data_IF_718933533278
#
_entry.id   IF_718933533278
#
_cell.length_a   1.000
_cell.length_b   1.000
_cell.length_c   1.000
_cell.angle_alpha   90.00
_cell.angle_beta   90.00
_cell.angle_gamma   90.00
#
_symmetry.space_group_name_H-M   'P 1'
#
loop_
_entity.id
_entity.type
_entity.pdbx_description
1 polymer ?
#
# COMPACT_ATOMS: atom_id res chain seq x y z
N UNK A 1 11.74 -13.05 8.90
CA UNK A 1 11.08 -11.74 8.02
C UNK A 1 12.93 -11.46 7.50
N UNK A 2 13.54 -11.26 6.38
CA UNK A 2 14.96 -11.31 5.67
C UNK A 2 14.77 -10.00 5.53
N UNK A 3 16.15 -9.18 6.01
CA UNK A 3 16.33 -7.76 5.96
C UNK A 3 16.45 -7.22 4.28
N UNK A 4 15.62 -7.56 3.46
CA UNK A 4 15.82 -7.22 1.77
C UNK A 4 16.10 -5.91 1.54
N UNK A 5 16.73 -5.32 1.21
CA UNK A 5 16.49 -3.72 0.69
C UNK A 5 15.74 -4.01 -0.58
N UNK A 6 15.15 -2.52 -1.00
CA UNK A 6 14.88 -2.50 -2.35
C UNK A 6 15.52 -2.92 -3.67
N UNK A 7 14.72 -3.55 -4.75
CA UNK A 7 15.56 -3.85 -5.88
C UNK A 7 15.74 -2.33 -6.38
N UNK A 8 15.61 -0.77 -6.17
CA UNK A 8 15.34 0.17 -6.59
C UNK A 8 15.31 0.08 -8.64
N UNK A 9 13.92 -0.10 -8.75
CA UNK A 9 13.47 -0.02 -10.03
C UNK A 9 13.71 1.54 -10.98
N UNK A 10 14.11 1.28 -11.91
CA UNK A 10 14.95 2.56 -12.88
C UNK A 10 14.17 3.66 -13.48
N UNK A 11 14.29 4.44 -12.63
CA UNK A 11 13.67 6.10 -12.97
C UNK A 11 12.77 6.29 -14.32
N UNK A 12 11.54 6.54 -13.93
CA UNK A 12 10.67 6.57 -15.58
C UNK A 12 10.66 5.69 -15.95
N UNK A 13 10.36 4.61 -15.54
CA UNK A 13 9.63 3.27 -15.89
C UNK A 13 8.25 3.48 -15.39
N UNK A 14 7.24 3.20 -15.96
CA UNK A 14 5.76 3.31 -15.67
C UNK A 14 5.49 2.01 -15.06
N UNK A 15 4.35 2.94 -14.46
CA UNK A 15 3.74 1.98 -13.42
C UNK A 15 3.18 0.80 -13.63
N UNK A 16 3.55 -0.54 -13.44
CA UNK A 16 2.19 -1.82 -13.75
C UNK A 16 0.96 -1.12 -13.77
N UNK A 17 0.05 -2.13 -14.35
CA UNK A 17 -1.21 -2.11 -14.13
C UNK A 17 -1.18 -3.07 -13.16
N UNK A 18 -2.35 -2.31 -12.37
CA UNK A 18 -2.98 -3.26 -11.26
C UNK A 18 -4.33 -3.16 -10.89
N UNK A 19 -5.37 -4.35 -10.45
CA UNK A 19 -6.59 -4.14 -10.13
C UNK A 19 -6.69 -5.08 -9.17
N UNK A 20 -7.13 -4.47 -7.96
CA UNK A 20 -6.87 -5.12 -6.56
C UNK A 20 -8.22 -5.54 -5.76
N UNK A 21 -8.56 -5.31 -4.94
CA UNK A 21 -9.64 -5.61 -3.95
C UNK A 21 -9.52 -4.54 -2.81
N UNK A 22 -10.28 -3.44 -2.53
CA UNK A 22 -9.82 -2.51 -1.21
C UNK A 22 -10.81 -3.62 0.19
N UNK A 23 -9.43 -3.61 0.78
CA UNK A 23 -9.91 -4.95 1.85
C UNK A 23 -10.95 -4.23 3.12
N UNK A 24 -11.43 -3.01 3.12
CA UNK A 24 -12.42 -2.07 3.94
C UNK A 24 -13.54 -2.13 2.87
N UNK A 25 -13.86 -1.86 1.89
CA UNK A 25 -14.65 -1.70 0.97
C UNK A 25 -15.03 -2.60 0.49
N UNK A 26 -14.53 -3.72 -0.03
CA UNK A 26 -14.72 -5.00 -1.03
C UNK A 26 -14.56 -4.33 -2.52
N UNK A 27 -14.20 -2.75 -2.85
CA UNK A 27 -14.34 -2.56 -4.35
C UNK A 27 -12.95 -2.72 -4.51
N UNK A 28 -13.22 -3.00 -6.35
CA UNK A 28 -12.39 -2.84 -6.97
C UNK A 28 -11.50 -1.54 -6.79
N UNK A 29 -9.81 -1.16 -6.68
CA UNK A 29 -8.72 -0.12 -7.41
C UNK A 29 -7.95 -0.61 -7.94
N UNK A 30 -8.20 0.31 -9.53
CA UNK A 30 -7.30 0.37 -10.71
C UNK A 30 -6.26 0.76 -10.56
N UNK A 31 -5.10 1.32 -11.45
CA UNK A 31 -4.39 1.99 -11.92
C UNK A 31 -5.54 3.42 -12.59
N UNK A 32 -5.73 2.92 -13.12
CA UNK A 32 -6.57 3.92 -14.00
C UNK A 32 -7.33 5.00 -12.87
N UNK A 33 -7.90 4.47 -11.68
CA UNK A 33 -8.41 5.62 -10.90
C UNK A 33 -7.71 6.48 -10.62
N UNK A 34 -6.63 6.47 -10.83
CA UNK A 34 -5.72 7.65 -10.26
C UNK A 34 -5.26 8.55 -11.37
N UNK A 35 -5.65 8.35 -12.72
CA UNK A 35 -5.28 8.89 -14.03
C UNK A 35 -5.39 10.60 -13.35
N UNK A 36 -6.44 10.90 -12.76
CA UNK A 36 -6.44 12.55 -13.00
C UNK A 36 -5.71 13.42 -11.72
N UNK A 37 -5.08 12.32 -11.17
CA UNK A 37 -3.88 12.87 -10.04
C UNK A 37 -2.50 13.29 -10.23
N UNK A 38 -1.97 14.43 -9.62
CA UNK A 38 -0.89 14.91 -10.49
C UNK A 38 0.26 13.47 -9.52
N UNK A 39 0.34 13.07 -9.13
CA UNK A 39 0.77 11.91 -8.43
C UNK A 39 0.35 11.06 -7.60
N UNK A 40 1.07 9.46 -7.37
CA UNK A 40 0.28 8.22 -7.10
C UNK A 40 1.40 7.76 -6.28
N UNK A 41 1.51 7.49 -4.36
CA UNK A 41 2.04 7.12 -3.76
C UNK A 41 2.11 5.71 -3.67
N UNK A 42 2.58 4.34 -4.99
CA UNK A 42 2.14 2.54 -4.16
C UNK A 42 3.16 2.17 -3.26
N UNK A 43 2.84 1.70 -1.70
CA UNK A 43 3.47 1.31 -0.66
C UNK A 43 3.47 -0.41 -0.72
N UNK A 44 4.56 -1.58 -0.69
CA UNK A 44 3.75 -2.12 -0.42
C UNK A 44 4.35 -2.78 1.01
N UNK A 45 3.14 -3.01 1.61
CA UNK A 45 3.57 -2.82 3.28
C UNK A 45 2.60 -4.24 3.79
N UNK A 46 3.33 -4.49 5.17
CA UNK A 46 2.11 -5.55 5.73
C UNK A 46 1.86 -5.79 7.21
N UNK A 47 1.36 -6.40 8.04
CA UNK A 47 0.90 -5.85 9.42
C UNK A 47 1.92 -6.33 10.13
N UNK A 48 2.33 -7.57 9.88
CA UNK A 48 3.87 -8.22 10.73
C UNK A 48 4.88 -7.90 11.04
N UNK A 49 5.45 -7.05 9.93
CA UNK A 49 6.39 -6.31 10.09
C UNK A 49 6.64 -5.29 10.70
N UNK A 50 8.19 -5.88 11.62
CA UNK A 50 8.80 -4.64 12.25
C UNK A 50 9.06 -2.91 11.48
N UNK A 51 9.43 -3.19 10.68
CA UNK A 51 9.86 -2.48 9.59
C UNK A 51 8.49 -1.41 9.41
N UNK A 52 7.33 -1.92 8.83
CA UNK A 52 6.06 -1.34 8.69
C UNK A 52 5.73 -1.01 9.88
N UNK A 53 5.58 -1.62 11.10
CA UNK A 53 4.99 -1.16 12.58
C UNK A 53 6.13 -0.40 12.80
N UNK A 54 7.35 0.28 12.53
CA UNK A 54 7.97 1.62 12.83
C UNK A 54 7.92 2.67 12.33
N UNK A 55 7.26 2.82 11.10
CA UNK A 55 7.13 3.74 9.92
C UNK A 55 5.81 4.51 10.21
N UNK A 56 4.88 3.18 10.48
CA UNK A 56 2.98 3.31 9.87
C UNK A 56 2.77 4.77 10.85
N UNK A 57 3.38 4.95 11.97
CA UNK A 57 3.03 6.55 12.51
C UNK A 57 2.77 8.02 11.57
N UNK A 58 3.91 7.61 10.68
CA UNK A 58 4.68 8.27 10.24
C UNK A 58 3.88 8.24 8.68
N UNK A 59 3.34 7.53 7.97
CA UNK A 59 2.31 6.48 6.90
C UNK A 59 0.89 7.45 7.20
N UNK A 60 0.77 7.38 8.42
CA UNK A 60 -0.67 8.08 8.72
C UNK A 60 -0.73 9.71 8.72
N UNK A 61 0.50 10.22 9.48
CA UNK A 61 1.08 11.56 9.31
C UNK A 61 1.03 11.89 7.82
N UNK A 62 1.60 11.21 6.88
CA UNK A 62 2.06 11.57 5.34
C UNK A 62 -0.05 11.73 4.73
N UNK A 63 -0.45 10.29 4.90
CA UNK A 63 -1.87 10.46 4.14
C UNK A 63 -2.65 11.32 4.86
N UNK A 64 -2.40 11.88 5.87
CA UNK A 64 -3.55 13.32 6.53
C UNK A 64 -2.96 15.06 6.24
N UNK A 65 -1.49 14.73 5.59
CA UNK A 65 -1.17 15.63 4.98
C UNK A 65 -1.22 16.34 4.00
N UNK A 66 -1.44 15.13 3.19
CA UNK A 66 -2.08 15.54 2.06
C UNK A 66 -3.30 14.73 1.45
N UNK A 67 -4.42 14.72 2.15
CA UNK A 67 -5.35 14.32 2.04
C UNK A 67 -6.11 15.98 1.50
N UNK A 68 -6.81 15.59 0.17
CA UNK A 68 -7.47 17.32 -0.36
C UNK A 68 -6.59 17.43 -1.25
N UNK A 69 -5.15 16.95 -1.46
CA UNK A 69 -4.24 17.34 -2.67
C UNK A 69 -4.13 16.34 -3.47
N UNK A 70 -3.75 16.61 -4.66
CA UNK A 70 -3.59 16.07 -6.52
C UNK A 70 -2.51 14.57 -5.88
N UNK A 71 -2.67 14.20 -4.66
CA UNK A 71 -1.94 12.90 -4.39
C UNK A 71 -2.80 11.70 -4.39
N UNK A 72 -2.65 10.50 -4.69
CA UNK A 72 -3.22 9.43 -4.79
C UNK A 72 -2.35 8.55 -3.71
N UNK A 73 -2.55 7.83 -2.67
CA UNK A 73 -2.15 7.25 -2.03
C UNK A 73 -2.71 5.34 -1.78
N UNK A 74 -1.63 4.55 -1.99
CA UNK A 74 -2.23 3.13 -2.09
C UNK A 74 -1.25 2.53 -1.02
N UNK A 75 -1.99 1.14 -0.26
CA UNK A 75 -1.28 0.02 0.27
C UNK A 75 -1.40 -1.03 -0.65
N UNK A 76 -0.60 -1.43 -0.25
CA UNK A 76 -0.69 -2.85 -1.45
C UNK A 76 -0.01 -4.08 -0.58
N UNK A 77 -0.57 -5.19 -0.18
CA UNK A 77 0.02 -6.20 0.89
C UNK A 77 -0.11 -7.44 -0.75
N UNK A 78 1.22 -7.71 -0.49
CA UNK A 78 1.71 -9.01 -1.19
C UNK A 78 1.84 -10.04 -0.73
N UNK A 79 1.76 -10.59 0.67
CA UNK A 79 2.33 -11.62 1.33
C UNK A 79 1.52 -12.69 1.53
N UNK A 80 1.84 -14.16 1.13
CA UNK A 80 1.18 -15.17 1.23
C UNK A 80 0.39 -15.30 2.19
N UNK A 81 -1.26 -15.13 2.46
CA UNK A 81 -2.08 -14.99 3.66
C UNK A 81 -2.23 -16.09 4.69
N UNK A 82 -2.23 -17.70 3.56
CA UNK A 82 -2.00 -18.61 4.00
C UNK A 82 -0.51 -19.23 5.01
N UNK A 83 0.28 -18.51 4.77
CA UNK A 83 1.70 -18.65 5.07
C UNK A 83 1.90 -17.67 6.33
N UNK A 84 1.19 -16.90 6.27
CA UNK A 84 0.78 -15.15 7.19
C UNK A 84 -0.11 -14.80 7.32
N UNK A 85 -0.83 -15.32 7.99
CA UNK A 85 -2.42 -15.07 8.52
C UNK A 85 -2.79 -13.64 9.13
N UNK A 86 -1.57 -13.25 9.72
CA UNK A 86 -1.78 -11.68 10.38
C UNK A 86 -1.79 -10.78 8.69
N UNK A 87 -1.68 -10.97 7.19
CA UNK A 87 -1.93 -10.54 5.91
C UNK A 87 -2.93 -10.37 5.58
N UNK A 88 -3.62 -11.88 5.95
CA UNK A 88 -4.39 -11.79 5.38
C UNK A 88 -5.61 -10.52 5.49
N UNK A 89 -6.94 -10.63 4.41
CA UNK A 89 -7.46 -9.65 4.03
C UNK A 89 -8.40 -8.77 5.16
N UNK A 90 -8.85 -9.50 6.13
CA UNK A 90 -9.62 -9.43 7.69
C UNK A 90 -8.73 -8.67 8.41
N UNK A 91 -7.44 -8.92 8.31
CA UNK A 91 -6.29 -8.69 9.53
C UNK A 91 -5.80 -7.12 8.60
N UNK A 92 -5.66 -6.90 7.39
CA UNK A 92 -5.03 -6.10 7.02
C UNK A 92 -6.38 -4.73 6.84
N UNK A 93 -7.39 -4.92 7.09
CA UNK A 93 -8.71 -4.15 6.84
C UNK A 93 -8.74 -3.79 8.47
N UNK A 94 -8.31 -4.79 9.51
CA UNK A 94 -8.17 -4.18 11.22
C UNK A 94 -6.63 -3.26 11.26
N UNK A 95 -5.76 -3.70 10.40
CA UNK A 95 -4.98 -2.31 10.79
C UNK A 95 -5.37 -1.20 9.98
N UNK A 96 -5.83 -1.03 8.68
CA UNK A 96 -6.56 0.04 8.24
C UNK A 96 -7.31 0.86 8.72
N UNK A 97 -8.54 0.50 9.60
CA UNK A 97 -9.07 1.35 10.64
C UNK A 97 -8.39 2.39 11.31
#
# INVERSE_FOLDING_TARGET
MSATPSTMTELGRKAPEFTLPDVLTGQTVALSDFAGRKALLVMFICKHCPYVLHVKPALIELARDYRGRPLGIVAISSNDAERYPDDAPERLAEMAR
#
